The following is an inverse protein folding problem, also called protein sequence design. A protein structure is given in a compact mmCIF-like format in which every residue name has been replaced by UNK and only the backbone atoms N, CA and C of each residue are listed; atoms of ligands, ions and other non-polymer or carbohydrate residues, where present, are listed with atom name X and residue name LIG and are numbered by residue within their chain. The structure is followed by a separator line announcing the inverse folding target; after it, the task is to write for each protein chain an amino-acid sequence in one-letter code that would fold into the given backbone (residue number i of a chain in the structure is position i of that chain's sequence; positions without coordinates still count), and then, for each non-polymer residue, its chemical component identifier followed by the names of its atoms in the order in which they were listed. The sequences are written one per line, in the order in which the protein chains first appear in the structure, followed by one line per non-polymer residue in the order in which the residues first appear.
data_IF_699451926795
#
_entry.id   IF_699451926795
#
_cell.length_a   1.000
_cell.length_b   1.000
_cell.length_c   1.000
_cell.angle_alpha   90.00
_cell.angle_beta   90.00
_cell.angle_gamma   90.00
#
_symmetry.space_group_name_H-M   'P 1'
#
loop_
_entity.id
_entity.type
_entity.pdbx_description
1 polymer ?
#
# COMPACT_ATOMS: atom_id res chain seq x y z
N UNK A 1 -6.68 0.64 -12.63
CA UNK A 1 -6.20 -1.05 -12.06
C UNK A 1 -5.59 -1.59 -13.09
N UNK A 2 -4.80 -2.52 -12.82
CA UNK A 2 -4.41 -3.17 -13.58
C UNK A 2 -5.21 -4.38 -14.73
N UNK A 3 -5.40 -4.45 -15.47
CA UNK A 3 -5.76 -5.67 -16.56
C UNK A 3 -5.77 -6.92 -16.85
N UNK A 4 -5.86 -7.74 -15.80
CA UNK A 4 -5.54 -8.81 -15.98
C UNK A 4 -6.24 -9.99 -17.45
N UNK A 5 -5.90 -10.42 -18.35
CA UNK A 5 -6.12 -10.85 -19.44
C UNK A 5 -7.37 -11.99 -18.98
N UNK A 6 -7.12 -12.60 -18.11
CA UNK A 6 -7.95 -14.10 -17.80
C UNK A 6 -9.38 -13.70 -16.99
N UNK A 7 -9.40 -12.50 -16.55
CA UNK A 7 -10.21 -11.73 -15.46
C UNK A 7 -10.94 -11.18 -16.53
N UNK A 8 -10.46 -10.55 -17.27
CA UNK A 8 -10.92 -9.74 -18.81
C UNK A 8 -12.02 -10.99 -19.53
N UNK A 9 -11.27 -12.13 -19.82
CA UNK A 9 -12.05 -12.89 -20.69
C UNK A 9 -13.11 -13.68 -19.73
N UNK A 10 -12.81 -13.51 -18.37
CA UNK A 10 -14.11 -14.13 -17.58
C UNK A 10 -15.29 -13.06 -17.27
N UNK A 11 -14.93 -11.87 -17.16
CA UNK A 11 -16.16 -10.83 -15.88
C UNK A 11 -15.48 -9.52 -17.12
N UNK A 12 -15.25 -9.58 -18.55
CA UNK A 12 -15.13 -8.42 -19.15
C UNK A 12 -16.05 -8.17 -20.31
N UNK A 13 -16.83 -7.07 -20.21
CA UNK A 13 -17.91 -6.51 -21.50
C UNK A 13 -17.61 -5.28 -21.89
N UNK A 14 -18.28 -4.46 -22.67
CA UNK A 14 -18.69 -3.32 -22.68
C UNK A 14 -19.57 -2.87 -23.35
N UNK A 15 -19.94 -1.80 -22.70
CA UNK A 15 -21.06 -1.05 -22.31
C UNK A 15 -21.18 0.20 -22.26
N UNK A 16 -22.09 1.14 -22.94
CA UNK A 16 -22.23 2.13 -23.34
C UNK A 16 -20.69 3.33 -23.13
N UNK A 17 -20.26 2.21 -23.80
CA UNK A 17 -18.45 3.10 -24.64
C UNK A 17 -17.88 3.33 -23.43
N UNK A 18 -17.88 2.20 -22.47
CA UNK A 18 -16.93 1.37 -21.34
C UNK A 18 -16.57 0.01 -21.16
N UNK A 19 -15.21 0.07 -21.13
CA UNK A 19 -14.93 -1.07 -20.28
C UNK A 19 -15.59 -1.78 -19.05
N UNK A 20 -16.06 -2.66 -19.03
CA UNK A 20 -16.40 -2.99 -17.46
C UNK A 20 -16.22 -4.39 -17.26
N UNK A 21 -15.63 -4.45 -15.94
CA UNK A 21 -14.63 -5.46 -15.60
C UNK A 21 -15.21 -5.58 -14.06
N UNK A 22 -16.34 -7.00 -13.71
CA UNK A 22 -16.66 -7.07 -12.59
C UNK A 22 -17.69 -5.78 -12.34
N UNK A 23 -17.34 -4.89 -11.07
CA UNK A 23 -18.29 -4.22 -10.75
C UNK A 23 -18.09 -2.54 -11.26
N UNK A 24 -16.54 -2.67 -11.97
CA UNK A 24 -15.49 -1.24 -12.49
C UNK A 24 -16.17 -1.47 -13.48
N UNK A 25 -16.45 0.08 -14.02
CA UNK A 25 -16.53 0.60 -15.45
C UNK A 25 -15.52 1.53 -16.13
N UNK A 26 -14.92 1.72 -16.95
CA UNK A 26 -13.85 1.78 -17.35
C UNK A 26 -13.74 3.20 -18.04
N UNK A 27 -14.09 4.15 -18.72
CA UNK A 27 -13.27 5.25 -19.43
C UNK A 27 -12.63 5.52 -20.28
N UNK A 28 -11.47 5.35 -19.87
CA UNK A 28 -10.00 4.96 -20.08
C UNK A 28 -9.30 3.50 -20.23
N UNK A 29 -8.44 3.12 -21.07
CA UNK A 29 -7.70 2.77 -20.94
C UNK A 29 -6.33 2.75 -21.45
N UNK A 30 -5.72 1.88 -20.87
CA UNK A 30 -4.17 2.40 -21.13
C UNK A 30 -3.38 0.79 -21.70
N UNK A 31 -2.91 0.85 -22.93
CA UNK A 31 -2.04 -0.13 -23.12
C UNK A 31 -0.29 0.14 -22.82
N UNK A 32 0.20 -0.55 -21.64
CA UNK A 32 1.94 0.00 -21.78
C UNK A 32 2.42 -0.84 -22.89
N UNK A 33 3.55 -0.68 -23.19
CA UNK A 33 4.36 -1.50 -23.66
C UNK A 33 4.29 -2.93 -23.55
N UNK A 34 3.73 -3.88 -24.70
CA UNK A 34 3.36 -4.92 -24.39
C UNK A 34 4.33 -5.95 -25.60
N UNK A 35 4.50 -6.97 -25.65
CA UNK A 35 5.07 -7.75 -26.98
C UNK A 35 3.72 -8.35 -27.27
N UNK A 36 2.81 -9.22 -26.53
CA UNK A 36 1.97 -10.17 -26.97
C UNK A 36 0.89 -9.57 -25.86
N UNK A 37 -0.90 -10.17 -26.94
CA UNK A 37 -2.27 -9.54 -26.48
C UNK A 37 -2.74 -10.99 -26.82
N UNK A 38 -3.80 -11.30 -25.87
CA UNK A 38 -4.74 -12.42 -26.14
C UNK A 38 -5.86 -11.78 -26.77
N UNK A 39 -6.66 -12.95 -27.75
CA UNK A 39 -7.79 -12.09 -29.15
C UNK A 39 -8.79 -11.92 -27.60
N UNK A 40 -8.83 -12.33 -27.35
CA UNK A 40 -10.42 -11.74 -26.54
C UNK A 40 -9.86 -9.86 -25.87
N UNK A 41 -8.90 -10.08 -25.40
CA UNK A 41 -8.55 -8.33 -24.98
C UNK A 41 -8.38 -7.79 -26.22
N UNK A 42 -7.85 -8.11 -27.28
CA UNK A 42 -7.85 -7.66 -28.42
C UNK A 42 -9.57 -6.90 -28.88
N UNK A 43 -10.51 -7.90 -28.63
CA UNK A 43 -12.31 -7.96 -29.22
C UNK A 43 -12.40 -7.04 -27.96
N UNK A 44 -12.24 -7.07 -26.65
CA UNK A 44 -12.90 -6.16 -26.26
C UNK A 44 -12.47 -4.41 -26.08
N UNK A 45 -11.16 -4.46 -26.21
CA UNK A 45 -10.96 -3.53 -26.29
C UNK A 45 -11.17 -2.93 -28.13
N UNK A 46 -11.50 -3.35 -29.36
CA UNK A 46 -11.61 -3.22 -30.69
C UNK A 46 -13.08 -2.81 -30.52
N UNK A 47 -14.26 -3.14 -29.96
CA UNK A 47 -15.51 -2.81 -29.00
C UNK A 47 -15.25 -1.61 -28.24
N UNK A 48 -14.52 -1.92 -27.29
CA UNK A 48 -14.67 -0.70 -26.32
C UNK A 48 -14.49 0.89 -27.46
N UNK A 49 -13.20 0.84 -28.13
CA UNK A 49 -13.11 1.96 -28.92
C UNK A 49 -14.14 2.19 -30.36
N UNK A 50 -14.81 1.57 -30.68
CA UNK A 50 -16.01 1.16 -31.39
C UNK A 50 -17.39 1.76 -31.04
N UNK A 51 -17.29 1.87 -29.64
CA UNK A 51 -18.62 2.73 -28.74
C UNK A 51 -18.08 3.73 -28.47
N UNK A 52 -17.00 4.27 -28.61
CA UNK A 52 -16.37 5.58 -27.87
C UNK A 52 -15.24 5.50 -27.18
N UNK A 53 -15.03 4.34 -26.47
CA UNK A 53 -14.19 4.84 -25.41
C UNK A 53 -13.13 5.02 -25.66
N UNK A 54 -12.02 5.61 -24.79
CA UNK A 54 -10.99 6.20 -25.04
C UNK A 54 -9.46 5.34 -24.61
N UNK A 55 -9.09 4.68 -25.93
CA UNK A 55 -8.22 3.89 -25.76
C UNK A 55 -6.57 5.04 -25.95
N UNK A 56 -5.63 4.41 -24.88
CA UNK A 56 -4.43 5.08 -24.82
C UNK A 56 -3.20 4.03 -25.35
N UNK A 57 -2.69 3.98 -26.36
CA UNK A 57 -1.56 2.99 -26.69
C UNK A 57 0.11 3.97 -26.73
N UNK A 58 0.97 3.57 -25.37
CA UNK A 58 1.93 4.06 -24.99
C UNK A 58 2.97 4.75 -26.62
N UNK A 59 3.48 3.79 -26.77
CA UNK A 59 4.66 3.69 -27.80
C UNK A 59 4.51 2.87 -29.27
N UNK A 60 4.08 1.86 -29.06
CA UNK A 60 4.17 0.68 -29.93
C UNK A 60 2.88 -0.32 -29.33
N UNK A 61 2.08 -0.91 -30.61
CA UNK A 61 1.34 -1.92 -30.59
C UNK A 61 2.01 -3.09 -30.08
N UNK A 62 0.93 -3.95 -29.47
CA UNK A 62 1.80 -5.61 -29.31
C UNK A 62 2.20 -6.04 -30.88
N UNK A 63 2.87 -6.83 -30.80
CA UNK A 63 3.36 -7.58 -32.15
C UNK A 63 2.86 -8.79 -32.51
N UNK A 64 2.14 -9.78 -31.36
CA UNK A 64 1.60 -10.87 -31.38
C UNK A 64 0.80 -10.85 -30.34
N UNK A 65 -0.26 -12.24 -30.99
CA UNK A 65 -1.88 -12.22 -30.53
C UNK A 65 -1.68 -13.56 -30.39
N UNK A 66 -1.32 -14.01 -29.23
CA UNK A 66 -1.67 -15.32 -28.57
C UNK A 66 -0.56 -16.01 -29.19
N UNK A 67 0.93 -15.46 -29.39
CA UNK A 67 2.31 -15.98 -29.48
C UNK A 67 2.37 -15.71 -30.98
N UNK A 68 1.08 -15.81 -31.86
CA UNK A 68 1.52 -15.57 -33.39
C UNK A 68 1.88 -13.99 -34.03
N UNK A 69 2.86 -13.89 -34.88
CA UNK A 69 2.77 -12.54 -35.24
C UNK A 69 1.21 -11.87 -35.82
N UNK A 70 1.05 -10.67 -35.30
CA UNK A 70 -0.16 -10.01 -36.17
C UNK A 70 -0.39 -8.51 -36.08
N UNK A 71 -0.94 -7.84 -36.81
CA UNK A 71 -0.84 -6.44 -37.35
C UNK A 71 -1.40 -5.30 -36.40
N UNK A 72 -2.88 -5.70 -35.43
CA UNK A 72 -3.10 -5.07 -35.18
C UNK A 72 -3.58 -3.80 -35.74
N UNK A 73 -4.03 -4.60 -37.09
CA UNK A 73 -4.56 -2.55 -37.79
C UNK A 73 -5.88 -1.91 -37.02
N UNK A 74 -6.69 -2.89 -36.29
CA UNK A 74 -8.02 -2.83 -35.46
C UNK A 74 -7.93 -1.65 -34.54
N UNK A 75 -6.91 -2.22 -33.96
CA UNK A 75 -6.49 -1.14 -32.41
C UNK A 75 -5.63 -0.41 -32.72
N UNK A 76 -6.89 1.16 -32.71
CA UNK A 76 -6.62 2.61 -32.75
C UNK A 76 -6.51 3.25 -31.74
N UNK A 77 -5.32 3.72 -31.05
CA UNK A 77 -5.14 4.90 -29.84
C UNK A 77 -6.76 6.48 -30.28
N UNK A 78 -7.25 6.43 -29.35
CA UNK A 78 -8.33 7.66 -29.37
C UNK A 78 -8.51 8.04 -28.14
N UNK A 79 -7.12 8.10 -27.64
CA UNK A 79 -6.72 9.19 -26.81
C UNK A 79 -5.57 9.33 -26.50
N UNK A 80 -5.19 10.35 -25.97
CA UNK A 80 -3.80 10.60 -25.39
C UNK A 80 -3.78 10.30 -23.85
N UNK A 81 -2.24 9.99 -23.14
CA UNK A 81 -1.56 10.45 -22.01
C UNK A 81 -2.39 11.71 -21.57
N UNK A 82 -1.99 12.73 -21.99
CA UNK A 82 -2.74 14.01 -21.78
C UNK A 82 -4.03 14.37 -21.74
N UNK A 83 -4.54 13.26 -22.20
CA UNK A 83 -6.35 13.26 -22.17
C UNK A 83 -6.59 12.59 -20.73
N UNK A 84 -6.06 11.51 -20.08
CA UNK A 84 -5.80 10.90 -18.99
C UNK A 84 -5.51 11.78 -17.66
N UNK A 85 -4.29 12.81 -18.08
CA UNK A 85 -3.71 13.83 -16.86
C UNK A 85 -5.22 15.02 -16.98
N UNK A 86 -5.91 14.72 -18.15
CA UNK A 86 -6.88 15.98 -17.44
C UNK A 86 -8.15 15.90 -17.18
N UNK A 87 -8.29 14.23 -17.54
CA UNK A 87 -9.28 13.76 -16.89
C UNK A 87 -9.51 13.13 -15.11
N UNK A 88 -7.98 13.38 -14.40
CA UNK A 88 -7.49 12.77 -13.23
C UNK A 88 -8.37 14.23 -11.93
N UNK A 89 -8.98 13.71 -11.45
CA UNK A 89 -9.46 14.73 -10.32
C UNK A 89 -9.19 15.64 -9.33
N UNK A 90 -7.24 15.11 -9.22
CA UNK A 90 -6.70 15.71 -8.44
C UNK A 90 -5.33 15.72 -8.99
N UNK A 91 -4.15 16.62 -8.62
CA UNK A 91 -2.82 16.58 -9.25
C UNK A 91 -1.67 16.91 -7.98
N UNK A 92 -1.13 16.38 -8.01
CA UNK A 92 -0.01 15.96 -7.27
C UNK A 92 1.46 16.43 -7.75
N UNK A 93 2.19 17.31 -7.53
CA UNK A 93 3.18 17.77 -7.98
C UNK A 93 4.77 17.69 -6.38
N UNK A 94 5.95 17.71 -6.93
CA UNK A 94 6.76 17.28 -6.09
C UNK A 94 7.33 15.66 -5.62
N UNK A 95 7.96 15.76 -4.99
CA UNK A 95 8.28 13.73 -4.28
C UNK A 95 8.95 13.31 -5.48
N UNK A 96 9.96 13.88 -6.30
CA UNK A 96 10.86 13.55 -7.21
C UNK A 96 10.33 12.66 -8.02
N UNK A 97 9.24 11.52 -8.23
CA UNK A 97 8.37 11.01 -9.19
C UNK A 97 8.84 9.55 -8.03
N UNK A 98 8.59 9.64 -6.67
CA UNK A 98 8.32 8.01 -5.76
C UNK A 98 6.88 8.63 -4.73
N UNK A 99 6.20 9.16 -5.46
CA UNK A 99 4.90 8.99 -4.56
C UNK A 99 3.94 8.52 -5.38
N UNK A 100 3.26 7.84 -5.12
CA UNK A 100 2.19 7.29 -5.07
C UNK A 100 0.72 7.36 -4.51
N UNK A 101 -0.25 7.42 -5.35
CA UNK A 101 -1.82 8.21 -4.75
C UNK A 101 -2.48 6.93 -5.31
N UNK A 102 -3.67 6.81 -4.59
CA UNK A 102 -4.95 6.42 -4.94
C UNK A 102 -6.32 7.29 -4.50
N UNK A 103 -6.74 7.48 -5.19
CA UNK A 103 -8.13 8.45 -5.15
C UNK A 103 -9.27 7.45 -4.90
N UNK A 104 -10.14 7.53 -4.23
CA UNK A 104 -11.18 6.35 -3.69
C UNK A 104 -12.57 7.36 -3.69
N UNK A 105 -13.69 7.03 -3.86
CA UNK A 105 -14.72 7.50 -3.32
C UNK A 105 -15.61 6.10 -2.64
N UNK A 106 -16.54 6.74 -1.65
CA UNK A 106 -17.01 5.47 -0.61
C UNK A 106 -18.05 5.90 -0.24
N UNK A 107 -19.19 5.58 0.68
CA UNK A 107 -20.12 5.95 1.65
C UNK A 107 -19.79 7.09 2.95
N UNK A 108 -18.29 6.90 2.64
CA UNK A 108 -17.71 7.88 4.46
C UNK A 108 -17.33 8.99 3.36
N UNK A 109 -17.11 9.10 1.91
CA UNK A 109 -16.67 10.81 1.07
C UNK A 109 -15.78 9.73 0.47
N UNK A 110 -15.10 10.81 -0.27
CA UNK A 110 -14.14 10.89 -0.99
C UNK A 110 -12.58 11.23 -0.38
N UNK A 111 -11.77 10.63 -0.80
CA UNK A 111 -10.48 10.85 -0.62
C UNK A 111 -9.00 10.57 -1.25
N UNK A 112 -8.17 10.98 -0.70
CA UNK A 112 -7.08 10.42 -1.45
C UNK A 112 -5.83 9.98 -0.78
N UNK A 113 -5.60 8.99 -0.74
CA UNK A 113 -4.39 8.10 -0.24
C UNK A 113 -3.21 8.78 -0.97
N UNK A 114 -1.83 9.74 -0.36
CA UNK A 114 -0.86 9.43 -0.31
C UNK A 114 0.55 8.76 0.14
N UNK A 115 1.56 8.37 -0.82
CA UNK A 115 2.50 7.65 -0.20
C UNK A 115 4.17 7.84 -0.90
N UNK A 116 5.23 8.29 0.56
CA UNK A 116 6.15 8.44 -0.23
C UNK A 116 7.17 6.77 -0.38
N UNK A 117 7.77 6.84 -1.36
CA UNK A 117 8.29 5.54 -1.45
C UNK A 117 10.40 5.38 -1.43
N UNK A 118 10.25 6.99 -1.30
CA UNK A 118 11.30 7.54 -1.28
C UNK A 118 12.45 6.95 -0.17
N UNK A 119 13.69 7.11 0.22
CA UNK A 119 14.19 7.20 0.75
C UNK A 119 14.37 8.58 2.12
N UNK A 120 13.95 8.99 1.65
CA UNK A 120 14.34 10.84 1.66
C UNK A 120 12.41 11.17 1.86
N UNK A 121 12.66 12.34 2.32
CA UNK A 121 11.67 13.31 3.29
C UNK A 121 11.13 13.65 1.93
N UNK A 122 9.85 13.91 1.72
CA UNK A 122 9.03 14.43 0.41
C UNK A 122 8.19 15.72 0.48
N UNK A 123 8.50 16.89 -0.18
CA UNK A 123 7.54 17.68 -0.13
C UNK A 123 6.63 17.86 -0.96
N UNK A 124 5.14 17.93 -0.85
CA UNK A 124 4.06 17.88 -2.02
C UNK A 124 3.39 18.87 -2.09
N UNK A 125 2.94 19.30 -3.00
CA UNK A 125 1.63 19.76 -3.69
C UNK A 125 0.70 19.48 -4.12
N UNK A 126 -0.67 19.54 -3.48
CA UNK A 126 -1.68 18.55 -4.11
C UNK A 126 -3.14 19.69 -4.05
N UNK A 127 -3.43 19.55 -5.66
CA UNK A 127 -4.83 20.05 -5.89
C UNK A 127 -5.89 19.21 -5.92
N UNK A 128 -6.89 19.05 -5.16
CA UNK A 128 -8.06 18.82 -5.35
C UNK A 128 -8.99 19.59 -5.46
N UNK A 129 -10.39 19.00 -6.03
CA UNK A 129 -11.65 19.66 -6.57
C UNK A 129 -12.39 20.56 -5.21
N UNK A 130 -12.49 19.87 -3.77
CA UNK A 130 -12.66 20.36 -2.83
C UNK A 130 -12.06 21.68 -2.38
N UNK A 131 -12.69 22.80 -1.62
CA UNK A 131 -11.74 23.87 -1.64
C UNK A 131 -10.80 23.82 0.02
N UNK A 132 -11.61 22.91 0.72
CA UNK A 132 -10.99 23.05 2.42
C UNK A 132 -10.74 21.21 2.58
N UNK A 133 -9.76 20.87 1.62
CA UNK A 133 -9.90 19.20 2.23
C UNK A 133 -8.78 19.13 3.31
N UNK A 134 -9.14 18.17 3.97
CA UNK A 134 -8.38 18.17 5.66
C UNK A 134 -8.10 16.53 5.78
N UNK A 135 -6.91 16.49 6.48
CA UNK A 135 -6.17 15.28 6.84
C UNK A 135 -6.85 14.34 7.51
N UNK A 136 -7.16 13.02 7.52
CA UNK A 136 -7.08 12.36 8.39
C UNK A 136 -5.89 11.37 9.36
N UNK A 137 -6.20 11.57 10.91
CA UNK A 137 -5.17 10.70 11.42
C UNK A 137 -5.43 9.33 12.05
N UNK A 138 -5.75 8.38 11.59
CA UNK A 138 -6.18 6.78 11.64
C UNK A 138 -5.67 6.46 12.91
N UNK A 139 -4.66 6.99 13.96
CA UNK A 139 -4.44 6.43 15.05
C UNK A 139 -5.22 7.43 16.26
N UNK A 140 -5.53 8.29 15.55
CA UNK A 140 -6.21 9.57 16.82
C UNK A 140 -8.05 8.96 16.00
N UNK A 141 -7.91 9.06 15.18
CA UNK A 141 -9.09 8.99 14.66
C UNK A 141 -9.77 10.40 14.35
N UNK A 142 -9.04 11.02 14.31
CA UNK A 142 -9.05 12.83 14.05
C UNK A 142 -9.02 13.37 12.72
N UNK A 143 -9.68 13.99 12.32
CA UNK A 143 -9.14 15.51 11.17
C UNK A 143 -8.33 16.35 11.71
N UNK A 144 -7.62 16.56 10.46
CA UNK A 144 -6.48 17.75 11.35
C UNK A 144 -6.52 18.59 9.93
N UNK A 145 -6.08 20.30 10.23
CA UNK A 145 -6.42 20.91 9.28
C UNK A 145 -4.71 20.56 8.41
N UNK A 146 -4.82 20.98 7.28
CA UNK A 146 -3.84 21.31 5.97
C UNK A 146 -3.14 22.34 5.89
N UNK A 147 -2.10 22.74 5.17
CA UNK A 147 -1.64 23.85 5.03
C UNK A 147 -1.99 23.59 3.83
N UNK A 148 -2.81 25.21 3.61
CA UNK A 148 -3.04 25.72 2.58
C UNK A 148 -3.05 26.89 2.07
N UNK A 149 -3.00 26.51 0.77
CA UNK A 149 -2.19 27.92 -0.53
C UNK A 149 -2.60 27.78 -1.93
N UNK A 150 -3.07 29.00 -2.30
CA UNK A 150 -3.32 29.36 -3.54
C UNK A 150 -4.20 28.23 -4.26
N UNK A 151 -5.27 27.49 -3.42
CA UNK A 151 -6.11 26.35 -3.63
C UNK A 151 -5.57 25.22 -3.28
N UNK A 152 -4.21 25.03 -3.39
CA UNK A 152 -3.43 23.40 -2.84
C UNK A 152 -3.08 23.43 -1.80
N UNK A 153 -2.97 22.11 -1.09
CA UNK A 153 -2.84 21.34 0.16
C UNK A 153 -0.95 21.20 -0.04
N UNK A 154 -0.50 21.11 0.90
CA UNK A 154 1.26 21.40 1.29
C UNK A 154 0.77 20.40 2.09
N UNK A 155 1.62 19.16 2.26
CA UNK A 155 2.02 17.88 2.77
C UNK A 155 3.57 17.76 2.90
N UNK A 156 3.96 17.30 4.40
CA UNK A 156 5.55 17.01 4.28
C UNK A 156 5.02 15.15 4.51
N UNK A 157 5.84 14.58 3.66
CA UNK A 157 6.21 12.69 4.07
C UNK A 157 7.44 12.62 3.81
N UNK A 158 7.81 12.00 5.38
CA UNK A 158 8.51 11.14 5.80
C UNK A 158 9.09 10.17 4.86
N UNK A 159 10.62 9.67 4.77
CA UNK A 159 10.47 8.29 4.38
C UNK A 159 9.54 7.44 4.58
N UNK A 160 8.75 6.64 3.68
CA UNK A 160 7.94 5.71 3.67
C UNK A 160 6.21 6.24 4.28
N UNK A 161 6.69 7.29 4.36
CA UNK A 161 5.43 8.38 5.16
C UNK A 161 4.32 8.48 4.28
N UNK A 162 2.80 8.22 4.58
CA UNK A 162 1.81 8.11 3.96
C UNK A 162 0.55 9.45 4.64
N UNK A 163 -0.04 9.61 3.60
CA UNK A 163 -1.68 10.62 4.18
C UNK A 163 -2.51 10.44 3.52
N UNK A 164 -3.66 10.31 4.37
CA UNK A 164 -4.77 10.24 4.05
C UNK A 164 -5.83 11.73 3.82
N UNK A 165 -6.12 12.28 2.89
CA UNK A 165 -6.83 13.32 2.80
C UNK A 165 -8.08 13.67 2.18
N UNK A 166 -9.24 13.49 3.08
CA UNK A 166 -10.52 13.58 2.23
C UNK A 166 -10.65 15.18 2.06
N UNK A 167 -11.82 14.84 0.69
CA UNK A 167 -12.43 15.83 0.31
C UNK A 167 -13.56 16.62 1.22
N UNK A 168 -13.32 18.05 0.99
CA UNK A 168 -14.34 18.65 2.07
C UNK A 168 -14.86 19.91 1.40
N UNK A 169 -16.02 20.48 1.78
CA UNK A 169 -16.51 22.09 1.32
C UNK A 169 -16.25 23.14 2.72
N UNK A 170 -16.53 22.02 3.80
CA UNK A 170 -15.95 22.50 5.22
C UNK A 170 -15.14 23.47 5.35
N UNK A 171 -15.61 24.57 6.04
CA UNK A 171 -14.60 25.48 5.88
C UNK A 171 -14.19 25.50 7.41
N UNK A 172 -12.68 25.07 7.27
CA UNK A 172 -11.27 25.29 8.32
C UNK A 172 -10.36 26.87 8.50
N UNK A 173 -9.99 27.19 9.78
CA UNK A 173 -8.71 27.40 9.53
C UNK A 173 -7.57 26.99 9.29
N UNK A 174 -6.53 27.08 8.04
CA UNK A 174 -5.90 26.28 7.57
C UNK A 174 -5.20 25.95 8.68
N UNK A 175 -3.86 24.93 8.58
CA UNK A 175 -2.57 25.45 9.00
C UNK A 175 -1.44 26.17 8.75
N UNK A 176 -0.71 26.87 9.12
CA UNK A 176 0.36 27.66 9.23
C UNK A 176 1.30 26.72 8.70
N UNK A 177 2.27 27.41 7.45
CA UNK A 177 3.60 26.77 7.24
C UNK A 177 4.52 26.86 8.54
N UNK A 178 5.11 25.74 8.62
CA UNK A 178 6.08 25.98 9.77
C UNK A 178 6.88 26.78 9.48
N UNK A 179 7.28 27.96 10.09
CA UNK A 179 8.50 28.82 9.64
C UNK A 179 9.56 28.52 10.14
N UNK A 180 10.12 27.44 10.44
CA UNK A 180 12.13 26.96 10.31
C UNK A 180 12.21 27.42 12.02
N UNK A 181 11.15 27.90 13.12
CA UNK A 181 11.36 28.00 14.30
C UNK A 181 11.83 26.57 15.25
N UNK A 182 12.57 26.79 15.50
CA UNK A 182 12.79 25.21 16.49
C UNK A 182 12.88 25.48 18.00
N UNK A 183 11.92 24.43 18.61
CA UNK A 183 11.77 24.25 20.07
C UNK A 183 12.93 23.67 20.31
N UNK A 184 13.83 24.02 21.12
CA UNK A 184 14.74 23.52 22.35
C UNK A 184 14.41 22.89 23.18
N UNK A 185 14.48 21.74 22.86
CA UNK A 185 14.09 20.22 23.82
C UNK A 185 15.41 19.74 24.26
N UNK A 186 16.41 20.51 24.73
CA UNK A 186 17.22 20.31 25.66
C UNK A 186 17.27 20.37 27.37
N UNK A 187 15.74 20.24 28.07
CA UNK A 187 15.69 20.86 29.24
C UNK A 187 15.16 19.71 29.80
N UNK A 188 14.98 20.13 31.32
CA UNK A 188 14.19 18.57 31.93
C UNK A 188 12.55 18.10 31.08
N UNK A 189 13.09 16.83 31.23
CA UNK A 189 11.91 16.25 30.81
C UNK A 189 11.39 15.28 31.94
N UNK A 190 9.67 15.27 31.92
CA UNK A 190 8.94 14.19 32.77
C UNK A 190 8.61 13.32 32.08
N UNK A 191 8.96 12.20 32.55
CA UNK A 191 8.23 10.89 31.52
C UNK A 191 7.07 10.86 32.05
N UNK A 192 6.14 10.89 31.91
CA UNK A 192 4.47 10.61 32.29
C UNK A 192 4.24 9.53 31.95
N UNK A 193 4.51 8.80 31.13
CA UNK A 193 3.99 7.56 30.38
C UNK A 193 4.97 6.63 30.09
N UNK A 194 5.10 5.15 30.80
CA UNK A 194 6.23 4.46 29.74
C UNK A 194 5.11 2.95 29.72
N UNK A 195 5.29 2.28 28.54
CA UNK A 195 5.09 1.26 27.99
C UNK A 195 5.42 0.09 28.96
N UNK A 196 5.01 -1.40 28.83
CA UNK A 196 5.36 -2.48 29.19
C UNK A 196 6.70 -2.50 29.28
N UNK A 197 7.60 -2.87 29.83
CA UNK A 197 9.15 -3.23 29.78
C UNK A 197 8.72 -4.44 28.84
N UNK A 198 9.68 -4.98 27.93
CA UNK A 198 9.39 -6.41 26.41
C UNK A 198 10.48 -7.05 27.01
N UNK A 199 11.14 -8.09 27.00
CA UNK A 199 12.06 -8.69 26.36
C UNK A 199 11.77 -9.86 25.77
N UNK A 200 12.59 -9.65 24.15
CA UNK A 200 12.24 -10.56 23.35
C UNK A 200 13.06 -11.47 23.17
N UNK A 201 12.84 -12.78 23.19
CA UNK A 201 13.43 -14.16 23.20
C UNK A 201 13.79 -14.49 21.84
N UNK A 202 14.90 -14.58 21.64
CA UNK A 202 15.17 -14.63 20.36
C UNK A 202 16.11 -15.89 19.88
N UNK A 203 16.05 -16.47 21.26
CA UNK A 203 17.34 -17.88 21.21
C UNK A 203 16.11 -19.13 22.06
N UNK A 204 16.04 -20.64 21.21
CA UNK A 204 15.73 -21.52 21.66
C UNK A 204 16.61 -22.52 21.67
N UNK A 205 16.08 -23.98 22.48
CA UNK A 205 16.66 -25.50 22.12
C UNK A 205 15.98 -25.76 21.65
N UNK A 206 16.20 -26.54 20.15
CA UNK A 206 14.69 -27.31 19.52
C UNK A 206 15.14 -28.61 20.12
N UNK A 207 13.74 -29.38 19.97
CA UNK A 207 13.76 -30.99 20.54
C UNK A 207 12.87 -31.29 19.21
N UNK A 208 12.71 -32.71 18.84
CA UNK A 208 11.39 -33.33 18.35
C UNK A 208 10.68 -34.12 18.82
N UNK A 209 11.39 -35.07 20.08
CA UNK A 209 10.81 -35.56 21.29
C UNK A 209 10.76 -34.91 22.57
N UNK A 210 10.62 -33.55 22.44
CA UNK A 210 10.33 -33.03 23.48
C UNK A 210 11.15 -33.59 24.90
N UNK A 211 11.97 -34.03 24.29
CA UNK A 211 12.82 -34.82 25.74
C UNK A 211 14.34 -34.36 25.74
N UNK A 212 14.66 -34.76 24.37
CA UNK A 212 16.02 -34.21 24.55
C UNK A 212 16.52 -32.94 23.79
N UNK A 213 16.65 -31.99 23.64
CA UNK A 213 17.00 -30.63 23.58
C UNK A 213 18.84 -30.52 22.85
N UNK A 214 19.01 -30.04 22.05
CA UNK A 214 19.86 -29.65 21.18
C UNK A 214 20.62 -27.96 21.86
N UNK A 215 21.31 -27.92 21.26
CA UNK A 215 22.12 -26.09 21.32
C UNK A 215 21.34 -25.58 21.32
N UNK A 216 21.55 -24.01 22.45
CA UNK A 216 21.02 -23.08 22.23
C UNK A 216 21.22 -22.54 20.94
N UNK A 217 19.98 -21.98 20.16
CA UNK A 217 20.27 -21.26 18.97
C UNK A 217 19.06 -19.92 18.35
N UNK A 218 19.37 -19.20 17.68
CA UNK A 218 18.54 -17.77 16.98
C UNK A 218 17.43 -19.09 16.67
N UNK A 219 16.31 -18.46 16.57
CA UNK A 219 15.57 -18.89 16.43
C UNK A 219 15.19 -18.98 14.45
N UNK A 220 15.61 -17.81 14.19
CA UNK A 220 15.72 -17.89 12.31
C UNK A 220 16.25 -19.52 12.04
N UNK A 221 17.71 -19.27 12.71
CA UNK A 221 18.49 -19.86 12.24
C UNK A 221 17.92 -21.83 12.64
N UNK A 222 17.02 -21.62 13.65
CA UNK A 222 16.18 -23.14 13.66
C UNK A 222 15.36 -23.59 12.58
N UNK A 223 14.41 -22.24 12.62
CA UNK A 223 13.57 -22.62 11.19
C UNK A 223 14.04 -22.99 10.05
N UNK A 224 14.69 -22.04 9.48
CA UNK A 224 15.56 -21.83 8.57
C UNK A 224 16.02 -23.66 8.06
N UNK A 225 16.78 -24.32 9.33
CA UNK A 225 17.65 -25.73 9.23
C UNK A 225 15.82 -26.53 8.69
N UNK A 226 14.93 -26.26 9.57
CA UNK A 226 13.95 -27.12 9.85
C UNK A 226 12.92 -26.98 8.16
N UNK A 227 13.02 -25.65 7.42
CA UNK A 227 12.79 -25.24 6.38
C UNK A 227 13.55 -26.34 5.07
N UNK A 228 14.79 -26.39 4.92
CA UNK A 228 16.01 -26.68 4.77
C UNK A 228 15.76 -28.03 4.21
N UNK A 229 15.55 -28.98 5.28
CA UNK A 229 15.30 -30.10 5.75
C UNK A 229 13.88 -30.68 5.41
N UNK A 230 13.00 -29.75 4.94
CA UNK A 230 11.32 -30.13 4.84
C UNK A 230 10.49 -30.78 5.91
N UNK A 231 11.26 -30.71 6.78
CA UNK A 231 10.49 -30.89 7.89
C UNK A 231 8.94 -30.54 8.19
N UNK A 232 8.08 -31.75 8.41
CA UNK A 232 6.64 -31.38 8.99
C UNK A 232 6.51 -32.27 9.82
N UNK A 233 6.08 -31.84 10.76
CA UNK A 233 5.72 -32.29 12.48
C UNK A 233 5.74 -31.37 13.23
N UNK A 234 5.73 -31.90 14.54
CA UNK A 234 5.93 -31.45 16.04
C UNK A 234 7.26 -31.19 16.25
N UNK A 235 8.18 -29.84 16.62
CA UNK A 235 8.62 -29.50 17.88
C UNK A 235 8.35 -28.58 18.66
N UNK A 236 9.32 -28.95 19.67
CA UNK A 236 9.21 -28.56 20.85
C UNK A 236 10.47 -27.48 20.96
N UNK A 237 10.31 -26.37 21.55
CA UNK A 237 11.15 -25.28 21.90
C UNK A 237 11.44 -24.80 23.32
N UNK A 238 12.37 -24.86 23.72
CA UNK A 238 12.86 -24.73 25.08
C UNK A 238 13.64 -23.35 25.21
N UNK A 239 12.95 -22.56 26.21
CA UNK A 239 13.50 -21.07 26.31
C UNK A 239 13.57 -20.86 27.61
N UNK A 240 14.65 -19.95 27.50
CA UNK A 240 15.55 -20.09 29.47
C UNK A 240 15.74 -18.76 29.24
N UNK A 241 15.14 -17.70 30.01
CA UNK A 241 15.23 -16.63 30.78
C UNK A 241 15.53 -15.83 32.01
N UNK A 242 16.34 -15.36 32.32
CA UNK A 242 16.19 -14.75 34.02
C UNK A 242 15.43 -13.37 34.18
N UNK A 243 14.77 -13.39 34.78
CA UNK A 243 14.22 -12.21 35.81
C UNK A 243 14.79 -11.56 36.94
N UNK A 244 15.45 -10.45 37.18
CA UNK A 244 16.19 -10.32 37.66
C UNK A 244 15.37 -9.52 38.75
N UNK A 245 14.65 -8.86 38.82
CA UNK A 245 13.40 -8.30 39.71
C UNK A 245 11.76 -8.97 39.65
N UNK A 246 11.83 -9.11 40.64
CA UNK A 246 10.43 -9.92 40.93
C UNK A 246 9.33 -8.50 40.48
N UNK A 247 7.92 -9.06 39.82
CA UNK A 247 6.93 -8.21 39.28
C UNK A 247 5.80 -9.05 39.22
N UNK A 248 5.01 -8.53 39.66
CA UNK A 248 3.71 -8.89 40.18
C UNK A 248 2.65 -9.18 39.17
N UNK A 249 3.24 -9.15 38.20
CA UNK A 249 2.71 -9.12 36.65
C UNK A 249 3.46 -9.39 35.76
N UNK A 250 3.79 -10.62 35.27
CA UNK A 250 3.89 -11.07 33.57
C UNK A 250 3.10 -11.21 32.74
N UNK A 251 3.05 -11.24 31.60
CA UNK A 251 2.83 -11.56 30.07
C UNK A 251 3.72 -12.56 29.15
N UNK A 252 3.49 -13.58 28.98
CA UNK A 252 4.02 -13.81 27.63
C UNK A 252 3.12 -13.92 26.26
N UNK A 253 3.56 -13.16 25.54
CA UNK A 253 3.62 -12.77 24.00
C UNK A 253 4.35 -13.37 23.06
N UNK A 254 3.40 -14.32 22.07
CA UNK A 254 3.63 -14.83 20.66
C UNK A 254 2.93 -14.45 19.70
N UNK A 255 3.36 -14.16 18.31
CA UNK A 255 2.89 -13.63 17.63
C UNK A 255 2.65 -15.17 16.49
N UNK A 256 2.91 -16.74 17.08
CA UNK A 256 2.87 -17.71 16.38
C UNK A 256 1.04 -18.34 17.28
N UNK A 257 0.43 -18.05 16.23
CA UNK A 257 -0.56 -19.07 16.46
C UNK A 257 -0.92 -20.27 15.90
N UNK A 258 0.28 -21.26 15.77
CA UNK A 258 0.35 -22.44 15.71
C UNK A 258 0.88 -23.39 17.04
N UNK A 259 0.76 -22.20 17.95
CA UNK A 259 1.35 -23.22 19.32
C UNK A 259 -0.21 -23.71 19.66
N UNK A 260 0.17 -25.10 20.55
CA UNK A 260 -0.24 -26.29 20.83
C UNK A 260 -0.54 -26.33 22.06
N UNK A 261 0.76 -26.23 23.18
CA UNK A 261 1.02 -26.19 24.43
C UNK A 261 1.77 -25.11 24.71
N UNK A 262 2.12 -24.59 25.51
CA UNK A 262 3.06 -23.51 26.44
C UNK A 262 2.67 -23.81 27.76
N UNK A 263 4.02 -23.84 28.55
CA UNK A 263 4.09 -24.13 29.71
C UNK A 263 5.30 -23.29 30.47
N UNK A 264 5.46 -22.98 31.17
CA UNK A 264 6.44 -22.11 32.35
C UNK A 264 6.57 -23.04 33.66
N UNK A 265 7.93 -23.34 33.76
CA UNK A 265 8.63 -23.56 34.71
C UNK A 265 7.90 -25.13 34.99
N UNK A 266 7.59 -25.91 33.95
CA UNK A 266 6.80 -27.48 33.74
C UNK A 266 5.83 -27.42 34.10
#
# INVERSE_FOLDING_TARGET
HYGDENIMKRHGKVENGKLVVGNYAYTYVYIPEMKDMDKNTLRLLTEFTAQGGKLVIEDKKPAYLEGEKYPFDELKATATLEDIEKSVEYKINGGNGKIRSAYREGDFGTFLYVVNLDEKEAEVEIKLQSAYPYGYDLEKMQKYPLVLKDGKAYIRLGKGGSAIIFESDEKYEPAKFYDGRYIDLSGEWTLTETPLNSLTIDKARLSFDGVTYGKKAYLPAIFNGLIDKKYVGRIYLKYTFDVKKKTDKMFLESERMDIKKCEVNG
#
